data_IF_262857736976
#
_entry.id   IF_262857736976
#
_cell.length_a   1.000
_cell.length_b   1.000
_cell.length_c   1.000
_cell.angle_alpha   90.00
_cell.angle_beta   90.00
_cell.angle_gamma   90.00
#
_symmetry.space_group_name_H-M   'P 1'
#
loop_
_entity.id
_entity.type
_entity.pdbx_description
1 polymer ?
#
# COMPACT_ATOMS: atom_id res chain seq x y z
N UNK A 1 -8.16 15.56 9.25
CA UNK A 1 -7.12 15.27 8.34
C UNK A 1 -5.77 15.30 8.61
N UNK A 2 -5.23 15.99 9.84
CA UNK A 2 -3.87 15.73 10.58
C UNK A 2 -3.16 14.60 11.15
N UNK A 3 -4.34 13.49 11.72
CA UNK A 3 -4.07 12.25 12.05
C UNK A 3 -3.57 11.46 10.83
N UNK A 4 -4.05 11.47 9.68
CA UNK A 4 -4.30 11.01 8.65
C UNK A 4 -2.69 11.56 7.68
N UNK A 5 -2.57 12.55 7.64
CA UNK A 5 -1.12 13.01 7.20
C UNK A 5 0.06 12.59 8.34
N UNK A 6 0.02 12.71 9.28
CA UNK A 6 0.90 11.95 10.00
C UNK A 6 1.19 10.63 10.14
N UNK A 7 0.27 9.52 9.86
CA UNK A 7 0.69 8.23 9.40
C UNK A 7 1.36 7.81 8.10
N UNK A 8 0.97 8.86 6.81
CA UNK A 8 1.73 9.06 6.15
C UNK A 8 3.08 9.91 5.66
N UNK A 9 3.50 10.80 6.47
CA UNK A 9 4.25 11.66 6.88
C UNK A 9 5.66 10.30 7.49
N UNK A 10 5.13 9.56 8.34
CA UNK A 10 6.11 8.55 9.20
C UNK A 10 6.00 7.47 8.30
N UNK A 11 5.43 7.31 7.14
CA UNK A 11 5.17 5.94 6.10
C UNK A 11 6.18 6.25 5.05
N UNK A 12 6.50 7.63 4.72
CA UNK A 12 7.20 8.04 3.83
C UNK A 12 8.79 8.05 4.34
N UNK A 13 8.85 8.15 5.96
CA UNK A 13 9.91 8.27 6.61
C UNK A 13 10.72 7.01 6.33
N UNK A 14 9.95 5.79 7.17
CA UNK A 14 10.03 4.45 6.89
C UNK A 14 10.75 4.20 5.37
N UNK A 15 10.29 4.54 4.81
CA UNK A 15 10.99 3.99 3.09
C UNK A 15 12.16 5.35 2.31
N UNK A 16 11.98 6.36 3.15
CA UNK A 16 13.52 6.70 3.36
C UNK A 16 14.52 6.37 3.90
N UNK A 17 14.24 5.93 4.86
CA UNK A 17 14.96 4.97 5.98
C UNK A 17 15.45 3.77 5.33
N UNK A 18 14.67 3.12 5.01
CA UNK A 18 14.62 1.41 4.66
C UNK A 18 15.52 1.92 3.54
N UNK A 19 15.27 2.95 2.49
CA UNK A 19 15.71 2.98 1.06
C UNK A 19 17.66 2.81 1.29
N UNK A 20 18.01 4.20 2.21
CA UNK A 20 19.36 4.76 3.05
C UNK A 20 19.76 3.30 3.50
N UNK A 21 19.07 2.54 3.59
CA UNK A 21 20.00 1.34 4.89
C UNK A 21 20.12 0.22 3.17
N UNK A 22 19.31 0.13 2.85
CA UNK A 22 19.49 -0.73 1.27
C UNK A 22 20.74 -0.29 0.71
N UNK A 23 20.62 0.92 0.89
CA UNK A 23 21.93 1.42 -0.41
C UNK A 23 23.12 1.90 0.27
N UNK A 24 23.45 1.61 2.13
CA UNK A 24 24.40 1.47 2.42
C UNK A 24 26.17 0.60 2.59
N UNK A 25 25.38 -0.67 1.10
CA UNK A 25 26.45 -1.70 0.92
C UNK A 25 26.35 -1.97 -0.45
N UNK A 26 27.16 -2.73 -0.48
CA UNK A 26 27.54 -3.64 -2.04
C UNK A 26 26.18 -3.62 -2.33
N UNK A 27 25.45 -3.35 -3.38
CA UNK A 27 24.60 -4.22 -3.76
C UNK A 27 25.12 -5.39 -4.59
N UNK A 28 24.16 -6.70 -4.31
CA UNK A 28 24.25 -8.01 -5.13
C UNK A 28 22.81 -7.43 -6.15
N UNK A 29 22.82 -8.40 -7.17
CA UNK A 29 21.81 -8.21 -7.71
C UNK A 29 20.39 -8.09 -7.51
N UNK A 30 20.23 -9.48 -6.45
CA UNK A 30 18.92 -9.79 -6.25
C UNK A 30 19.04 -8.22 -5.02
N UNK A 31 19.62 -7.76 -4.04
CA UNK A 31 19.82 -6.35 -3.41
C UNK A 31 19.22 -5.35 -4.37
N UNK A 32 19.90 -5.16 -5.42
CA UNK A 32 19.93 -4.07 -6.20
C UNK A 32 18.10 -3.35 -6.76
N UNK A 33 18.03 -4.97 -6.97
CA UNK A 33 16.50 -5.08 -7.79
C UNK A 33 15.30 -4.50 -6.83
N UNK A 34 15.39 -5.24 -5.33
CA UNK A 34 14.87 -5.27 -4.19
C UNK A 34 15.10 -3.44 -3.71
N UNK A 35 16.22 -2.90 -3.76
CA UNK A 35 16.02 -1.44 -3.25
C UNK A 35 15.60 -0.60 -4.71
N UNK A 36 15.66 -0.63 -5.73
CA UNK A 36 14.69 -0.02 -6.53
C UNK A 36 13.42 -0.04 -6.67
N UNK A 37 13.10 -1.21 -6.10
CA UNK A 37 11.94 -1.40 -6.26
C UNK A 37 11.08 -0.82 -4.72
N UNK A 38 12.13 -0.84 -3.50
CA UNK A 38 11.58 -0.16 -2.12
C UNK A 38 12.31 1.42 -2.77
N UNK A 39 12.62 1.78 -3.96
CA UNK A 39 12.78 3.06 -4.10
C UNK A 39 11.52 3.78 -4.93
N UNK A 40 10.94 3.09 -5.51
CA UNK A 40 9.75 3.25 -6.03
C UNK A 40 8.24 3.00 -4.98
N UNK A 41 8.82 1.92 -4.15
CA UNK A 41 7.50 2.74 -3.09
C UNK A 41 7.63 3.95 -2.46
N UNK A 42 8.95 3.94 -1.72
CA UNK A 42 9.20 5.91 -1.60
C UNK A 42 8.41 6.64 -2.29
N UNK A 43 8.53 6.65 -3.42
CA UNK A 43 8.16 7.51 -4.65
C UNK A 43 6.87 7.75 -4.65
N UNK A 44 6.20 6.49 -4.50
CA UNK A 44 4.38 6.49 -4.77
C UNK A 44 4.09 6.96 -3.50
N UNK A 45 4.62 6.59 -2.43
CA UNK A 45 3.74 7.37 -0.90
C UNK A 45 4.57 8.53 -0.83
N UNK A 46 4.87 9.37 -1.33
CA UNK A 46 5.28 10.70 -1.72
C UNK A 46 4.38 11.59 -3.21
N UNK A 47 3.95 11.09 -3.73
CA UNK A 47 3.41 10.96 -4.60
C UNK A 47 1.85 10.94 -4.03
N UNK A 48 1.71 9.81 -3.17
CA UNK A 48 0.11 9.97 -2.96
C UNK A 48 -0.52 11.09 -1.88
N UNK A 49 0.87 11.46 -0.95
CA UNK A 49 1.04 12.05 0.06
C UNK A 49 0.54 13.41 -0.64
N UNK A 50 1.33 13.42 -2.04
CA UNK A 50 1.04 15.14 -2.05
C UNK A 50 -0.47 15.00 -2.58
N UNK A 51 -1.04 14.11 -3.35
CA UNK A 51 -2.17 14.26 -4.22
C UNK A 51 -3.39 13.79 -3.11
N UNK A 52 -3.29 13.56 -2.03
CA UNK A 52 -3.95 13.75 -0.99
C UNK A 52 -4.08 15.32 -0.11
N UNK A 53 -2.92 15.73 0.01
CA UNK A 53 -3.07 17.17 0.49
C UNK A 53 -3.80 18.47 -0.77
N UNK A 54 -3.48 17.65 -1.96
CA UNK A 54 -4.18 18.43 -2.87
C UNK A 54 -5.71 17.89 -2.80
N UNK A 55 -6.44 17.33 -2.03
CA UNK A 55 -7.72 17.05 -2.06
C UNK A 55 -8.08 15.64 -3.01
N UNK A 56 -7.38 15.22 -3.52
CA UNK A 56 -7.42 14.80 -5.20
C UNK A 56 -7.57 13.07 -5.12
N UNK A 57 -9.10 12.88 -4.52
CA UNK A 57 -9.12 11.32 -4.20
C UNK A 57 -9.24 10.28 -5.10
N UNK A 58 -9.80 10.71 -6.39
CA UNK A 58 -9.58 9.76 -7.07
C UNK A 58 -8.03 9.29 -7.61
N UNK A 59 -6.58 10.14 -8.07
CA UNK A 59 -5.64 9.68 -7.62
C UNK A 59 -4.83 9.50 -7.07
N UNK A 60 -5.20 9.66 -5.51
CA UNK A 60 -4.91 9.33 -4.49
C UNK A 60 -5.28 7.62 -4.92
N UNK A 61 -6.66 6.84 -4.74
CA UNK A 61 -7.23 5.79 -4.94
C UNK A 61 -5.77 5.10 -6.06
N UNK A 62 -6.04 5.51 -7.61
CA UNK A 62 -5.01 4.96 -8.13
C UNK A 62 -3.75 4.54 -7.79
N UNK A 63 -2.84 5.98 -7.11
CA UNK A 63 -1.35 5.65 -6.66
C UNK A 63 -1.60 4.73 -5.43
N UNK A 64 -2.68 4.27 -4.85
CA UNK A 64 -2.97 3.12 -3.84
C UNK A 64 -3.18 1.75 -4.09
N UNK A 65 -3.80 1.42 -5.75
CA UNK A 65 -3.67 0.32 -5.89
C UNK A 65 -2.33 0.11 -6.53
N UNK A 66 -1.83 1.31 -7.08
CA UNK A 66 0.02 1.04 -7.78
C UNK A 66 0.84 0.62 -6.15
N UNK A 67 0.43 1.53 -5.53
CA UNK A 67 1.42 1.34 -4.18
C UNK A 67 1.51 -0.51 -3.37
N UNK A 68 0.04 -1.23 -3.43
CA UNK A 68 -0.31 -2.51 -2.82
C UNK A 68 0.44 -3.48 -4.03
N UNK A 69 0.25 -3.26 -5.14
CA UNK A 69 0.69 -4.01 -6.27
C UNK A 69 2.20 -3.43 -6.10
N UNK A 70 2.76 -2.57 -6.15
CA UNK A 70 4.27 -2.57 -5.46
C UNK A 70 4.87 -3.16 -4.24
N UNK A 71 3.88 -3.60 -3.10
CA UNK A 71 4.79 -4.09 -1.58
C UNK A 71 4.40 -5.35 -2.28
N UNK A 72 3.27 -5.72 -2.75
CA UNK A 72 3.03 -7.80 -3.23
C UNK A 72 4.49 -7.75 -4.16
N UNK A 73 5.15 -6.72 -5.24
CA UNK A 73 6.06 -6.87 -5.57
C UNK A 73 7.26 -7.09 -4.69
N UNK A 74 7.75 -5.79 -4.33
CA UNK A 74 9.18 -6.01 -3.18
C UNK A 74 8.83 -7.34 -2.15
N UNK A 75 7.66 -7.96 -2.00
CA UNK A 75 7.80 -9.02 -1.20
C UNK A 75 8.21 -10.29 -1.93
N UNK A 76 7.89 -10.59 -3.42
CA UNK A 76 8.07 -11.28 -3.99
C UNK A 76 9.75 -11.17 -4.74
N UNK A 77 10.13 -10.30 -4.70
CA UNK A 77 11.59 -9.89 -5.11
C UNK A 77 12.71 -10.84 -4.07
N UNK A 78 11.82 -10.42 -2.75
CA UNK A 78 12.65 -10.68 -1.46
C UNK A 78 12.80 -12.08 -1.47
N UNK A 79 11.79 -13.22 -1.97
CA UNK A 79 11.65 -14.29 -1.48
C UNK A 79 12.09 -15.68 -2.90
N UNK A 80 11.80 -14.96 -4.26
CA UNK A 80 12.23 -15.74 -5.07
C UNK A 80 12.86 -14.60 -6.08
N UNK A 81 14.57 -15.67 -5.97
CA UNK A 81 15.76 -14.90 -6.45
C UNK A 81 15.14 -14.88 -8.13
N UNK A 82 14.68 -16.29 -8.61
CA UNK A 82 14.94 -16.39 -9.84
C UNK A 82 13.10 -15.48 -10.96
N UNK A 83 12.57 -15.15 -9.84
CA UNK A 83 11.58 -14.06 -10.02
C UNK A 83 12.04 -12.87 -10.11
N UNK A 84 13.00 -12.56 -9.28
CA UNK A 84 13.41 -11.50 -9.40
C UNK A 84 14.23 -11.00 -10.72
N UNK A 85 15.13 -11.78 -10.80
CA UNK A 85 16.33 -12.02 -12.27
C UNK A 85 15.05 -12.09 -13.54
N UNK A 86 14.08 -12.68 -13.67
CA UNK A 86 13.01 -11.99 -14.44
C UNK A 86 12.33 -11.04 -14.80
N UNK A 87 12.08 -10.33 -13.38
CA UNK A 87 11.56 -9.24 -13.52
C UNK A 87 12.46 -7.90 -14.09
N UNK A 88 13.80 -8.20 -13.64
CA UNK A 88 14.95 -7.05 -13.99
C UNK A 88 14.96 -7.54 -15.59
N UNK A 89 15.28 -8.77 -16.34
CA UNK A 89 15.87 -9.21 -17.25
C UNK A 89 14.52 -9.24 -18.32
N UNK A 90 13.17 -8.89 -18.04
CA UNK A 90 12.15 -8.66 -19.35
C UNK A 90 12.38 -7.72 -19.75
N UNK A 91 12.54 -7.98 -21.36
CA UNK A 91 12.51 -7.00 -22.41
C UNK A 91 11.11 -6.74 -22.68
N UNK A 92 9.98 -8.13 -22.44
CA UNK A 92 8.49 -8.17 -22.55
C UNK A 92 7.98 -7.70 -21.17
N UNK A 93 7.31 -6.63 -20.37
CA UNK A 93 7.22 -6.54 -19.05
C UNK A 93 5.48 -6.85 -19.37
N UNK A 94 4.86 -6.88 -19.90
CA UNK A 94 3.04 -7.43 -20.56
C UNK A 94 3.39 -8.89 -20.13
N UNK A 95 4.36 -9.48 -21.29
CA UNK A 95 4.38 -11.33 -20.93
C UNK A 95 4.43 -11.67 -19.54
N UNK A 96 5.64 -10.71 -19.10
CA UNK A 96 6.14 -10.94 -17.51
C UNK A 96 4.59 -11.10 -16.80
N UNK A 97 4.46 -9.84 -16.67
CA UNK A 97 2.87 -9.70 -15.79
C UNK A 97 2.26 -10.59 -15.99
N UNK A 98 1.74 -10.75 -16.97
CA UNK A 98 0.21 -12.13 -17.65
C UNK A 98 0.94 -13.05 -16.69
N UNK A 99 1.94 -13.59 -16.70
CA UNK A 99 2.96 -14.93 -16.58
C UNK A 99 3.06 -15.21 -14.89
N UNK A 100 3.48 -14.03 -14.43
CA UNK A 100 3.72 -13.86 -13.34
C UNK A 100 3.06 -13.49 -11.86
N UNK A 101 2.20 -11.98 -12.39
CA UNK A 101 1.97 -11.41 -11.15
C UNK A 101 0.44 -11.53 -11.78
N UNK A 102 -0.18 -11.06 -12.58
CA UNK A 102 -1.71 -11.26 -13.30
C UNK A 102 -2.13 -12.55 -12.18
N UNK A 103 -3.71 -11.96 -12.21
CA UNK A 103 -4.50 -13.22 -12.04
C UNK A 103 -4.28 -14.20 -10.84
N UNK A 104 -3.74 -13.17 -9.96
CA UNK A 104 -3.38 -14.09 -8.37
C UNK A 104 -2.16 -14.45 -8.61
N UNK A 105 -1.40 -14.56 -9.51
CA UNK A 105 0.01 -15.42 -9.51
C UNK A 105 1.08 -14.82 -8.39
N UNK A 106 1.04 -14.09 -8.48
CA UNK A 106 1.72 -13.39 -7.30
C UNK A 106 1.37 -13.70 -6.04
N UNK A 107 0.35 -14.22 -5.32
CA UNK A 107 0.02 -14.42 -4.54
C UNK A 107 0.88 -15.48 -3.20
N UNK A 108 1.65 -16.91 -3.73
CA UNK A 108 2.13 -17.79 -3.56
C UNK A 108 3.70 -17.32 -2.98
N UNK A 109 3.94 -16.28 -3.98
CA UNK A 109 5.30 -15.07 -3.48
C UNK A 109 5.10 -14.31 -2.41
N UNK A 110 3.87 -13.62 -2.29
CA UNK A 110 3.70 -12.94 -0.77
C UNK A 110 3.30 -14.26 0.25
N UNK A 111 2.47 -14.62 -0.11
CA UNK A 111 2.70 -15.83 1.16
C UNK A 111 3.68 -16.41 1.47
N UNK A 112 4.74 -17.01 0.86
CA UNK A 112 5.82 -17.11 1.23
C UNK A 112 6.71 -15.85 1.86
N UNK A 113 6.81 -14.74 1.83
CA UNK A 113 7.39 -13.69 2.28
C UNK A 113 6.66 -13.78 3.95
N UNK A 114 5.45 -13.64 3.79
CA UNK A 114 4.81 -13.18 5.29
C UNK A 114 5.06 -14.63 5.97
N UNK A 115 5.32 -15.85 5.62
CA UNK A 115 5.46 -17.26 6.25
C UNK A 115 6.63 -17.00 6.59
N UNK A 116 7.90 -16.82 5.69
CA UNK A 116 9.36 -16.36 6.02
C UNK A 116 9.46 -15.30 7.41
N UNK A 117 8.59 -14.44 7.05
CA UNK A 117 8.39 -13.46 8.33
C UNK A 117 7.91 -13.68 9.94
N UNK A 118 7.35 -15.03 9.82
CA UNK A 118 6.70 -15.60 10.80
C UNK A 118 5.25 -15.33 11.10
N UNK A 119 4.61 -15.20 10.34
CA UNK A 119 3.16 -14.43 10.28
C UNK A 119 2.14 -16.60 10.23
N UNK A 120 1.59 -16.46 10.72
CA UNK A 120 0.89 -17.65 11.01
C UNK A 120 -0.33 -17.81 9.53
N UNK A 121 -1.00 -19.22 9.52
CA UNK A 121 -1.47 -19.34 7.97
C UNK A 121 -2.89 -18.45 8.52
N UNK A 122 -3.80 -18.27 9.51
CA UNK A 122 -4.68 -17.07 9.62
C UNK A 122 -4.07 -15.84 8.72
N UNK A 123 -2.95 -15.19 9.78
CA UNK A 123 -2.67 -13.68 9.39
C UNK A 123 -2.49 -13.77 8.09
N UNK A 124 -1.61 -14.63 7.31
CA UNK A 124 -1.97 -14.95 5.57
C UNK A 124 -2.57 -15.02 4.62
N UNK A 125 -3.51 -15.81 5.36
CA UNK A 125 -5.04 -15.85 4.65
C UNK A 125 -5.79 -14.76 4.57
N UNK A 126 -5.90 -14.19 5.65
CA UNK A 126 -6.59 -12.59 5.96
C UNK A 126 -5.91 -11.65 5.00
N UNK A 127 -4.62 -11.17 5.19
CA UNK A 127 -4.02 -10.56 4.43
C UNK A 127 -4.02 -10.60 3.01
N UNK A 128 -4.26 -11.87 2.22
CA UNK A 128 -3.97 -11.96 0.88
C UNK A 128 -5.71 -11.61 0.41
N UNK A 129 -6.86 -11.85 1.72
CA UNK A 129 -8.14 -11.66 1.30
C UNK A 129 -8.12 -9.78 1.48
N UNK A 130 -7.40 -9.89 2.25
CA UNK A 130 -7.47 -7.91 2.32
C UNK A 130 -6.97 -7.17 1.02
N UNK A 131 -5.61 -7.71 0.55
CA UNK A 131 -5.22 -7.39 -0.46
C UNK A 131 -5.90 -7.69 -2.10
N UNK A 132 -6.76 -8.81 -1.85
CA UNK A 132 -7.39 -8.80 -2.95
C UNK A 132 -9.16 -7.94 -3.23
N UNK A 133 -9.11 -7.63 -1.87
CA UNK A 133 -10.74 -6.97 -1.93
C UNK A 133 -10.58 -5.41 -2.16
N UNK A 134 -9.08 -4.99 -1.22
CA UNK A 134 -8.77 -3.84 -1.76
C UNK A 134 -8.33 -3.30 -3.02
N UNK A 135 -7.90 -4.10 -3.77
CA UNK A 135 -7.27 -4.10 -5.67
C UNK A 135 -8.56 -3.88 -5.86
N UNK A 136 -9.58 -5.17 -5.47
CA UNK A 136 -10.95 -5.44 -6.58
C UNK A 136 -12.29 -3.37 -6.32
N UNK A 137 -11.70 -3.33 -5.19
CA UNK A 137 -12.60 -1.77 -4.60
C UNK A 137 -11.69 -0.61 -5.39
N UNK A 138 -10.36 -0.74 -5.41
CA UNK A 138 -9.73 0.30 -6.69
C UNK A 138 -9.63 -0.06 -8.14
N UNK A 139 -9.77 -0.78 -8.38
CA UNK A 139 -10.12 -1.35 -9.92
C UNK A 139 -10.93 -0.12 -10.40
N UNK A 140 -11.93 0.36 -10.29
CA UNK A 140 -12.51 1.35 -10.76
C UNK A 140 -11.80 2.24 -11.29
N UNK A 141 -11.39 2.98 -10.48
CA UNK A 141 -10.43 3.89 -10.50
C UNK A 141 -9.30 4.17 -10.85
N UNK A 142 -8.46 2.72 -11.40
CA UNK A 142 -7.85 3.05 -12.53
C UNK A 142 -8.18 2.91 -13.91
N UNK A 143 -9.40 2.17 -13.97
CA UNK A 143 -10.13 1.82 -15.45
C UNK A 143 -11.31 2.89 -15.82
N UNK A 144 -10.76 4.17 -14.77
CA UNK A 144 -12.21 5.37 -15.20
C UNK A 144 -13.03 4.80 -15.10
N UNK A 145 -13.71 4.17 -14.19
CA UNK A 145 -15.31 4.05 -14.18
C UNK A 145 -15.78 5.11 -14.00
N UNK A 146 -17.23 5.18 -14.46
CA UNK A 146 -17.86 6.56 -14.22
C UNK A 146 -18.39 6.78 -12.54
N UNK A 147 -17.86 6.31 -11.78
CA UNK A 147 -18.41 6.59 -10.05
C UNK A 147 -16.85 7.49 -9.71
N UNK A 148 -15.62 6.88 -10.23
CA UNK A 148 -14.35 7.13 -9.77
C UNK A 148 -14.09 9.02 -10.85
N UNK A 149 -14.98 9.15 -11.94
CA UNK A 149 -14.92 10.07 -12.82
C UNK A 149 -16.16 11.47 -11.86
N UNK A 150 -17.41 10.76 -11.85
CA UNK A 150 -18.13 11.61 -10.33
C UNK A 150 -17.38 12.01 -9.41
N UNK A 151 -16.76 11.20 -8.92
CA UNK A 151 -15.70 11.78 -7.24
C UNK A 151 -14.59 12.55 -7.44
N UNK A 152 -14.32 12.59 -8.83
CA UNK A 152 -13.23 13.25 -9.55
C UNK A 152 -13.55 14.98 -9.74
N UNK A 153 -14.81 15.04 -10.62
CA UNK A 153 -15.82 16.15 -10.73
C UNK A 153 -16.33 16.68 -9.72
N UNK A 154 -16.97 15.87 -8.25
CA UNK A 154 -17.66 16.22 -7.38
C UNK A 154 -17.24 15.40 -6.28
N UNK A 155 -16.52 15.56 -5.49
CA UNK A 155 -15.72 14.64 -4.32
C UNK A 155 -16.55 15.13 -2.92
N UNK A 156 -17.07 13.90 -2.34
CA UNK A 156 -17.72 13.99 -1.15
C UNK A 156 -17.12 14.42 -0.07
N UNK A 157 -17.92 15.58 0.74
CA UNK A 157 -17.19 16.07 2.09
C UNK A 157 -16.90 15.42 2.98
N UNK A 158 -15.75 15.68 3.75
CA UNK A 158 -15.74 15.17 5.05
C UNK A 158 -16.62 15.81 5.52
N UNK A 159 -16.35 17.20 5.28
CA UNK A 159 -17.08 18.33 7.34
C UNK A 159 -18.33 18.12 6.55
N UNK A 160 -19.06 17.91 5.46
CA UNK A 160 -20.62 18.07 5.42
C UNK A 160 -21.05 16.69 4.96
N UNK A 161 -21.22 15.69 5.78
CA UNK A 161 -22.02 14.36 5.04
C UNK A 161 -22.90 14.51 3.99
N UNK A 162 -22.95 13.62 3.02
CA UNK A 162 -23.86 14.01 2.17
C UNK A 162 -23.78 14.97 0.81
N UNK A 163 -23.03 16.10 1.48
CA UNK A 163 -22.73 17.13 0.01
C UNK A 163 -21.59 16.81 -0.72
N UNK A 164 -21.56 16.87 -1.52
CA UNK A 164 -20.48 17.30 -2.62
C UNK A 164 -19.52 18.78 -2.73
N UNK A 165 -18.62 18.83 -2.72
CA UNK A 165 -17.49 19.62 -3.83
C UNK A 165 -17.71 20.17 -4.69
N UNK A 166 -17.81 21.48 -4.91
CA UNK A 166 -17.46 21.40 -6.33
C UNK A 166 -16.33 22.80 -6.87
N UNK A 167 -15.18 22.43 -7.35
CA UNK A 167 -13.98 22.52 -7.30
C UNK A 167 -13.04 22.00 -6.60
N UNK A 168 -11.89 21.50 -7.73
CA UNK A 168 -10.91 20.24 -6.89
C UNK A 168 -10.20 20.27 -5.73
N UNK A 169 -9.54 21.91 -5.92
CA UNK A 169 -8.21 21.79 -5.37
C UNK A 169 -8.26 22.30 -3.79
N UNK A 170 -7.65 21.06 -2.50
CA UNK A 170 -7.72 21.34 -1.16
C UNK A 170 -9.03 20.79 -0.44
N UNK A 171 -10.14 20.06 -1.16
CA UNK A 171 -10.83 19.37 -0.11
C UNK A 171 -10.77 18.71 0.07
N UNK A 172 -10.90 18.07 1.29
CA UNK A 172 -10.88 17.17 2.10
C UNK A 172 -12.05 16.46 1.66
N UNK A 173 -11.92 14.95 0.84
CA UNK A 173 -12.86 14.11 0.51
C UNK A 173 -13.09 13.40 1.85
N UNK A 174 -14.20 12.50 2.04
CA UNK A 174 -14.07 11.87 3.45
C UNK A 174 -13.64 10.60 2.86
N UNK A 175 -13.43 9.91 1.97
CA UNK A 175 -12.59 8.94 1.37
C UNK A 175 -10.88 8.56 1.58
N UNK A 176 -10.79 10.07 1.35
CA UNK A 176 -9.11 10.32 1.93
C UNK A 176 -8.75 9.90 3.28
N UNK A 177 -9.07 10.16 4.44
CA UNK A 177 -8.68 9.35 5.51
C UNK A 177 -8.46 8.29 5.31
N UNK A 178 -9.39 7.09 4.81
CA UNK A 178 -9.48 5.48 4.59
C UNK A 178 -8.12 5.30 3.92
N UNK A 179 -7.82 6.01 2.88
CA UNK A 179 -6.86 6.16 1.69
C UNK A 179 -5.43 5.84 2.45
N UNK A 180 -5.43 6.71 3.39
CA UNK A 180 -4.19 6.88 4.15
C UNK A 180 -3.98 5.88 5.71
N UNK A 181 -4.90 5.58 5.78
CA UNK A 181 -4.65 4.00 6.77
C UNK A 181 -4.82 3.62 6.59
N UNK A 182 -4.95 2.83 5.22
CA UNK A 182 -4.50 1.83 3.76
C UNK A 182 -2.74 1.96 3.90
N UNK A 183 -2.82 2.76 3.39
CA UNK A 183 -1.10 2.93 3.24
C UNK A 183 -0.31 2.56 4.06
N UNK A 184 -0.66 3.48 5.59
CA UNK A 184 -0.06 3.38 6.54
C UNK A 184 -0.06 1.74 7.09
N UNK A 185 -1.30 1.30 7.37
CA UNK A 185 -1.21 -0.18 7.94
C UNK A 185 -0.28 -1.16 6.86
N UNK A 186 -0.60 -1.27 5.76
CA UNK A 186 0.51 -1.67 4.39
C UNK A 186 1.74 -1.13 4.73
N UNK A 187 2.02 0.23 4.79
CA UNK A 187 3.28 0.40 5.46
C UNK A 187 3.70 -0.51 6.47
N UNK A 188 3.06 -0.71 7.47
CA UNK A 188 3.33 -0.94 8.82
C UNK A 188 3.92 -2.85 9.08
N UNK A 189 2.93 -3.53 8.33
CA UNK A 189 3.01 -4.78 7.76
C UNK A 189 3.94 -4.94 7.57
N UNK A 190 4.34 -4.01 5.99
CA UNK A 190 5.85 -4.74 5.42
C UNK A 190 6.65 -4.00 6.06
N UNK A 191 6.71 -3.01 6.91
CA UNK A 191 8.14 -2.73 8.08
C UNK A 191 8.34 -3.92 8.89
N UNK A 192 7.19 -4.28 9.86
CA UNK A 192 7.37 -5.64 10.40
C UNK A 192 8.10 -6.09 10.01
N UNK A 193 7.66 -6.97 8.57
CA UNK A 193 8.10 -8.25 8.08
C UNK A 193 9.76 -7.97 7.44
N UNK A 194 9.62 -6.65 6.97
CA UNK A 194 11.43 -6.36 6.35
C UNK A 194 12.18 -6.49 7.75
N UNK A 195 11.84 -5.74 8.70
CA UNK A 195 12.56 -5.93 9.94
C UNK A 195 13.10 -7.46 10.38
N UNK A 196 12.01 -8.05 10.94
CA UNK A 196 12.15 -9.75 11.13
C UNK A 196 12.59 -10.26 10.08
N UNK A 197 12.61 -10.20 9.01
CA UNK A 197 13.36 -10.47 7.82
C UNK A 197 15.22 -10.21 8.34
N UNK A 198 15.69 -9.09 8.12
CA UNK A 198 16.51 -8.51 8.45
C UNK A 198 17.72 -8.28 9.44
N UNK A 199 16.82 -9.27 10.91
CA UNK A 199 17.82 -9.63 11.60
C UNK A 199 17.67 -10.93 11.80
N UNK A 200 17.44 -11.83 11.10
CA UNK A 200 17.43 -13.10 11.42
C UNK A 200 19.15 -13.65 10.42
N UNK A 201 19.35 -14.73 11.47
CA UNK A 201 20.69 -15.19 10.62
C UNK A 201 20.83 -15.88 9.54
N UNK A 202 19.64 -16.16 8.99
CA UNK A 202 19.05 -17.18 7.47
C UNK A 202 18.58 -16.14 6.45
N UNK A 203 18.68 -14.37 6.84
CA UNK A 203 18.10 -13.31 5.43
C UNK A 203 18.13 -14.07 4.23
N UNK A 204 16.88 -13.93 3.19
CA UNK A 204 17.18 -13.84 1.92
C UNK A 204 18.17 -13.48 1.57
N UNK A 205 18.36 -13.72 0.19
CA UNK A 205 19.71 -13.26 -0.45
C UNK A 205 19.59 -11.62 -0.89
N UNK A 206 18.20 -11.05 -1.12
CA UNK A 206 17.98 -9.66 -0.95
C UNK A 206 18.28 -8.60 0.25
N UNK A 207 18.51 -9.37 1.27
CA UNK A 207 18.88 -8.54 2.85
C UNK A 207 19.95 -9.58 3.15
N UNK A 208 20.87 -10.34 2.89
CA UNK A 208 21.47 -11.29 3.58
C UNK A 208 23.01 -10.25 3.53
N UNK A 209 22.74 -9.66 3.28
CA UNK A 209 24.30 -8.69 3.62
C UNK A 209 24.02 -7.54 4.16
N UNK A 210 22.86 -7.15 5.49
CA UNK A 210 22.66 -6.33 5.95
C UNK A 210 22.45 -6.26 7.15
N UNK A 211 23.78 -6.12 7.54
CA UNK A 211 23.89 -6.27 9.69
C UNK A 211 23.95 -5.42 10.04
N UNK A 212 23.16 -6.08 11.07
CA UNK A 212 22.11 -4.82 12.25
C UNK A 212 23.63 -3.81 12.41
N UNK A 213 23.26 -2.35 11.96
CA UNK A 213 24.34 -1.73 12.62
C UNK A 213 23.05 -0.09 13.29
N UNK A 214 23.93 0.82 13.53
CA UNK A 214 23.30 2.23 13.49
C UNK A 214 22.40 3.03 12.79
N UNK A 215 22.64 2.42 11.26
CA UNK A 215 21.78 2.86 10.41
C UNK A 215 20.36 1.81 10.06
N UNK A 216 20.14 0.55 11.05
CA UNK A 216 18.79 0.30 10.89
C UNK A 216 18.21 0.75 11.87
N UNK A 217 18.84 1.27 13.43
CA UNK A 217 18.25 1.79 14.23
C UNK A 217 17.27 3.31 13.67
N UNK A 218 17.38 3.82 12.84
CA UNK A 218 16.33 4.70 12.41
C UNK A 218 15.52 4.18 11.71
N UNK A 219 15.58 3.24 11.46
CA UNK A 219 14.54 2.29 10.49
C UNK A 219 13.51 1.77 11.35
N UNK A 220 14.07 1.02 12.56
CA UNK A 220 13.15 0.46 13.62
C UNK A 220 12.92 1.78 14.39
N UNK A 221 13.31 2.81 14.70
CA UNK A 221 12.80 3.61 15.15
C UNK A 221 11.48 4.00 14.50
N UNK A 222 11.53 5.12 13.16
CA UNK A 222 10.43 4.79 12.12
C UNK A 222 9.09 3.99 12.04
N UNK A 223 9.46 2.56 12.09
CA UNK A 223 8.61 1.41 11.79
C UNK A 223 7.65 1.30 13.47
N UNK A 224 8.42 1.64 14.62
CA UNK A 224 7.62 2.00 15.68
C UNK A 224 7.12 3.00 16.05
N UNK A 225 7.18 4.24 15.61
CA UNK A 225 6.62 5.50 15.54
C UNK A 225 5.66 4.94 14.97
N UNK A 226 5.63 4.73 13.47
CA UNK A 226 4.23 4.39 13.10
C UNK A 226 3.17 3.47 13.38
N UNK A 227 3.79 2.15 14.11
CA UNK A 227 3.21 1.71 14.85
C UNK A 227 2.48 2.25 15.61
N UNK A 228 2.84 3.05 17.01
CA UNK A 228 2.58 3.86 18.04
C UNK A 228 1.41 4.67 17.51
N UNK A 229 1.79 5.63 16.21
CA UNK A 229 0.79 6.46 15.50
C UNK A 229 -0.68 5.63 14.88
N UNK A 230 -0.90 4.31 14.56
CA UNK A 230 -1.92 3.65 13.94
C UNK A 230 -2.50 3.26 15.51
N UNK A 231 -1.82 2.54 16.84
CA UNK A 231 -2.09 2.10 18.10
C UNK A 231 -3.21 3.57 18.17
N UNK A 232 -2.67 4.57 18.63
CA UNK A 232 -3.18 6.02 18.82
C UNK A 232 -4.68 6.47 17.94
N UNK A 233 -4.45 6.75 16.41
CA UNK A 233 -5.05 6.89 15.54
C UNK A 233 -6.22 5.85 14.78
N UNK A 234 -5.34 4.65 14.44
CA UNK A 234 -6.22 3.89 13.69
C UNK A 234 -7.65 3.67 13.82
N UNK A 235 -8.12 3.42 15.44
CA UNK A 235 -9.30 3.28 15.58
C UNK A 235 -10.60 4.43 15.48
N UNK A 236 -9.97 5.28 15.54
CA UNK A 236 -10.65 6.94 15.18
C UNK A 236 -10.60 7.14 13.67
N UNK A 237 -9.78 6.64 12.62
CA UNK A 237 -9.71 6.84 11.05
C UNK A 237 -10.71 5.73 10.89
N UNK A 238 -10.72 4.67 11.76
CA UNK A 238 -11.43 3.54 11.14
C UNK A 238 -13.08 3.91 11.65
N UNK A 239 -13.32 4.20 12.50
CA UNK A 239 -14.54 4.61 13.18
C UNK A 239 -15.21 5.55 12.17
N UNK A 240 -14.18 6.76 11.08
CA UNK A 240 -14.86 7.59 10.65
C UNK A 240 -15.28 6.75 9.34
N UNK A 241 -14.72 5.36 9.05
CA UNK A 241 -15.13 4.54 8.05
C UNK A 241 -15.87 3.42 7.87
N UNK A 242 -16.75 3.08 9.12
CA UNK A 242 -17.94 2.62 9.21
C UNK A 242 -18.85 3.20 9.17
N UNK A 243 -19.09 4.58 8.63
CA UNK A 243 -20.73 4.62 8.63
C UNK A 243 -20.89 4.90 6.54
N UNK A 244 -19.82 3.83 6.42
CA UNK A 244 -20.13 4.41 4.62
C UNK A 244 -20.11 2.53 3.92
N UNK A 245 -20.11 1.81 4.97
CA UNK A 245 -19.90 0.35 3.89
C UNK A 245 -21.85 0.21 3.89
N UNK A 246 -22.41 0.77 4.97
CA UNK A 246 -24.10 0.53 4.46
C UNK A 246 -24.60 1.55 3.65
N UNK A 247 -24.18 1.98 3.12
CA UNK A 247 -24.59 3.10 1.56
C UNK A 247 -24.52 2.22 0.35
N UNK A 248 -23.11 1.09 0.03
CA UNK A 248 -23.13 0.59 -0.94
C UNK A 248 -24.01 -0.72 -1.31
N UNK A 249 -24.51 -1.34 -0.04
CA UNK A 249 -25.18 -2.71 -0.04
C UNK A 249 -26.84 -2.22 -0.34
N UNK A 250 -27.17 -0.96 0.49
CA UNK A 250 -28.76 -0.61 0.45
C UNK A 250 -28.72 0.22 -0.80
N UNK A 251 -27.90 0.78 -1.31
CA UNK A 251 -28.39 1.14 -2.93
C UNK A 251 -28.29 0.27 -4.13
N UNK A 252 -27.81 -1.24 -3.71
CA UNK A 252 -28.38 -1.97 -4.77
C UNK A 252 -29.33 -3.02 -4.55
N UNK A 253 -30.22 -2.70 -3.70
CA UNK A 253 -31.49 -3.32 -3.36
C UNK A 253 -32.58 -2.26 -3.72
N UNK A 254 -32.19 -0.69 -4.22
CA UNK A 254 -33.03 0.42 -4.76
C UNK A 254 -33.61 0.01 -6.38
N UNK A 255 -33.26 -1.17 -6.69
CA UNK A 255 -33.97 -0.21 -8.15
C UNK A 255 -35.36 0.03 -8.16
N UNK A 256 -35.25 0.83 -9.23
CA UNK A 256 -37.14 1.41 -9.00
C UNK A 256 -37.52 -0.13 -10.30
N UNK A 257 -38.69 -0.18 -9.25
CA UNK A 257 -39.70 -1.65 -9.89
C UNK A 257 -40.25 -0.57 -11.13
N UNK A 258 -39.93 -0.81 -12.66
CA UNK A 258 -40.55 -0.18 -14.04
C UNK A 258 -42.39 -0.60 -13.29
N UNK A 259 -42.78 0.41 -13.09
CA UNK A 259 -43.95 0.46 -13.80
C UNK A 259 -44.32 0.44 -14.72
N UNK A 260 -44.72 -0.90 -15.34
CA UNK A 260 -45.74 -0.71 -16.67
C UNK A 260 -47.20 -1.60 -16.65
#
# INVERSE_FOLDING_TARGET
MQPAMLLLDESVQFFIHLERHLLSRKLTRGASIFAQQVSRLRSDVIAFRAVVALGQEAPAAVLARAFIEGVELAMSLVVDPDFSDRYFDSSDHSIFWKTSIGYGKIYPRVEAFLRLAGGTDEMIAERIAHHKATKDALSGHVHAANFSAMRSLAPPLLSHPGAFHIGELGTASAHLPRLCLLIADETQVFSACCLSLLIRPDAPEALKHHKPKAELGDVVASAHVLQTLLTEYGDQLEAHYATFLDYDTSAADAAPTSAT
#
